data_IF_743720922721
#
_entry.id   IF_743720922721
#
_cell.length_a   1.000
_cell.length_b   1.000
_cell.length_c   1.000
_cell.angle_alpha   90.00
_cell.angle_beta   90.00
_cell.angle_gamma   90.00
#
_symmetry.space_group_name_H-M   'P 1'
#
loop_
_entity.id
_entity.type
_entity.pdbx_description
1 polymer ?
#
# COMPACT_ATOMS: atom_id res chain seq x y z
N UNK A 1 14.81 -34.22 3.20
CA UNK A 1 15.24 -33.41 2.22
C UNK A 1 14.35 -32.56 1.33
N UNK A 2 13.94 -31.17 2.11
CA UNK A 2 12.57 -30.46 1.34
C UNK A 2 13.08 -29.72 0.29
N UNK A 3 12.60 -29.97 -0.87
CA UNK A 3 13.02 -29.26 -2.12
C UNK A 3 12.68 -27.83 -2.12
N UNK A 4 13.80 -26.69 -2.28
CA UNK A 4 13.80 -25.53 -2.51
C UNK A 4 13.01 -25.27 -3.64
N UNK A 5 12.02 -24.31 -3.67
CA UNK A 5 11.16 -23.34 -4.35
C UNK A 5 11.96 -22.16 -5.17
N UNK A 6 12.95 -22.32 -6.04
CA UNK A 6 13.82 -21.12 -6.73
C UNK A 6 12.46 -20.36 -7.53
N UNK A 7 12.89 -19.54 -6.93
CA UNK A 7 12.55 -18.52 -7.87
C UNK A 7 13.02 -17.94 -8.70
N UNK A 8 12.75 -18.62 -10.19
CA UNK A 8 13.07 -18.18 -11.29
C UNK A 8 12.91 -17.60 -12.19
N UNK A 9 13.69 -16.18 -12.10
CA UNK A 9 12.91 -14.71 -13.48
C UNK A 9 13.74 -15.34 -14.12
N UNK A 10 12.92 -15.57 -15.38
CA UNK A 10 13.75 -15.80 -16.71
C UNK A 10 13.69 -14.39 -17.47
N UNK A 11 15.03 -13.93 -17.96
CA UNK A 11 15.14 -13.12 -18.63
C UNK A 11 14.79 -13.04 -19.96
N UNK A 12 13.90 -11.70 -20.49
CA UNK A 12 13.60 -11.66 -21.46
C UNK A 12 14.70 -11.62 -22.73
N UNK A 13 14.61 -12.10 -23.67
CA UNK A 13 15.99 -12.22 -25.18
C UNK A 13 15.24 -10.90 -25.70
N UNK A 14 16.17 -9.63 -26.39
CA UNK A 14 15.89 -9.53 -27.58
C UNK A 14 17.29 -8.73 -27.45
N UNK A 15 18.05 -8.99 -28.67
CA UNK A 15 19.30 -8.60 -29.47
C UNK A 15 19.90 -7.48 -29.24
N UNK A 16 21.26 -7.15 -29.33
CA UNK A 16 21.99 -7.09 -30.27
C UNK A 16 22.41 -5.31 -30.70
N UNK A 17 23.66 -4.94 -30.10
CA UNK A 17 24.70 -4.51 -31.36
C UNK A 17 25.81 -3.86 -30.53
N UNK A 18 27.27 -3.77 -31.07
CA UNK A 18 28.34 -3.82 -30.77
C UNK A 18 29.00 -1.75 -30.31
N UNK A 19 30.10 -2.03 -29.88
CA UNK A 19 30.85 -0.92 -28.90
C UNK A 19 31.22 0.07 -30.47
N UNK A 20 32.64 0.92 -30.15
CA UNK A 20 33.04 1.34 -28.78
C UNK A 20 33.96 2.71 -28.39
N UNK A 21 34.96 2.64 -27.22
CA UNK A 21 35.75 3.68 -26.96
C UNK A 21 35.78 4.11 -25.13
N UNK A 22 36.57 3.60 -24.98
CA UNK A 22 37.66 4.48 -24.19
C UNK A 22 37.08 5.34 -22.96
N UNK A 23 37.76 5.26 -21.31
CA UNK A 23 38.76 5.84 -21.12
C UNK A 23 38.39 5.34 -19.29
N UNK A 24 39.49 4.68 -19.12
CA UNK A 24 39.69 4.12 -17.90
C UNK A 24 40.01 5.14 -16.70
N UNK A 25 38.68 5.85 -15.51
CA UNK A 25 38.94 5.88 -14.50
C UNK A 25 39.05 4.83 -12.99
N UNK A 26 39.63 4.93 -12.21
CA UNK A 26 40.29 4.00 -10.96
C UNK A 26 39.58 4.15 -10.20
N UNK A 27 38.11 3.80 -10.02
CA UNK A 27 37.19 3.87 -8.96
C UNK A 27 37.86 3.43 -7.84
N UNK A 28 38.45 3.85 -6.70
CA UNK A 28 38.84 3.59 -5.58
C UNK A 28 37.28 2.77 -5.23
N UNK A 29 37.36 1.82 -5.05
CA UNK A 29 36.28 1.02 -4.27
C UNK A 29 36.50 1.28 -2.43
N UNK A 30 36.24 2.18 -1.63
CA UNK A 30 35.93 2.38 -0.38
C UNK A 30 35.04 1.55 -0.48
N UNK A 31 34.45 0.50 -0.25
CA UNK A 31 33.82 -0.75 0.57
C UNK A 31 33.30 -0.37 1.86
N UNK A 32 32.57 0.45 2.02
CA UNK A 32 31.80 1.19 3.28
C UNK A 32 30.94 -0.40 3.91
N UNK A 33 31.92 -1.16 5.14
CA UNK A 33 31.61 -2.16 5.58
C UNK A 33 30.03 -2.04 5.65
N UNK A 34 29.09 -3.17 5.08
CA UNK A 34 27.96 -3.32 5.81
C UNK A 34 28.10 -3.39 7.21
N UNK A 35 27.78 -2.32 8.17
CA UNK A 35 27.34 -2.83 9.79
C UNK A 35 26.04 -3.41 9.57
N UNK A 36 26.84 -4.75 10.04
CA UNK A 36 25.12 -5.77 10.57
C UNK A 36 24.76 -4.86 11.71
N UNK A 37 23.54 -4.16 11.48
CA UNK A 37 22.59 -3.15 12.01
C UNK A 37 21.78 -4.33 12.22
N UNK A 38 21.20 -4.73 12.96
CA UNK A 38 19.90 -5.74 13.31
C UNK A 38 18.78 -5.20 12.97
N UNK A 39 18.65 -5.87 11.43
CA UNK A 39 17.49 -5.44 10.82
C UNK A 39 15.87 -5.51 11.56
N UNK A 40 15.64 -4.44 12.17
CA UNK A 40 14.41 -4.37 12.89
C UNK A 40 13.12 -4.80 11.86
N UNK A 41 11.80 -5.88 12.20
CA UNK A 41 11.30 -6.21 11.11
C UNK A 41 9.74 -4.91 11.00
N UNK A 42 10.49 -3.95 12.00
CA UNK A 42 9.41 -2.41 11.73
C UNK A 42 10.08 -1.22 11.07
N UNK A 43 9.30 -1.10 10.27
CA UNK A 43 9.40 0.28 9.71
C UNK A 43 9.42 1.13 10.47
N UNK A 44 10.46 2.10 10.86
CA UNK A 44 10.71 3.19 11.88
C UNK A 44 9.59 4.36 11.67
N UNK A 45 9.03 4.93 12.94
CA UNK A 45 7.79 5.67 12.68
C UNK A 45 8.07 6.72 12.01
N UNK A 46 8.78 7.80 12.31
CA UNK A 46 9.65 8.75 11.53
C UNK A 46 9.59 8.33 9.97
N UNK A 47 10.02 7.51 9.69
CA UNK A 47 10.00 6.80 8.09
C UNK A 47 9.03 7.02 7.56
N UNK A 48 7.68 6.30 8.86
CA UNK A 48 6.49 6.49 8.13
C UNK A 48 6.11 7.20 7.86
N UNK A 49 6.00 8.47 8.54
CA UNK A 49 5.74 10.23 8.95
C UNK A 49 6.25 11.08 7.20
N UNK A 50 7.24 10.74 6.87
CA UNK A 50 8.01 11.05 5.58
C UNK A 50 7.38 10.45 4.80
N UNK A 51 6.74 9.02 4.71
CA UNK A 51 5.79 8.55 3.41
C UNK A 51 4.44 8.58 3.76
N UNK A 52 4.08 9.04 4.75
CA UNK A 52 2.70 9.66 4.83
C UNK A 52 2.81 10.86 4.19
N UNK A 53 3.56 12.05 4.53
CA UNK A 53 3.72 13.33 4.12
C UNK A 53 3.72 13.15 2.11
N UNK A 54 4.88 12.26 2.08
CA UNK A 54 4.73 11.88 0.37
C UNK A 54 3.48 11.56 -0.28
N UNK A 55 2.90 10.53 0.45
CA UNK A 55 1.58 9.88 -0.26
C UNK A 55 0.52 11.12 -0.42
N UNK A 56 0.19 11.84 0.40
CA UNK A 56 -0.42 12.64 0.94
C UNK A 56 -0.73 13.58 -0.04
N UNK A 57 0.15 14.30 -0.43
CA UNK A 57 1.08 15.45 -1.26
C UNK A 57 0.90 14.69 -2.76
N UNK A 58 0.59 13.49 -3.58
CA UNK A 58 0.54 12.92 -4.89
C UNK A 58 -1.01 12.71 -4.92
N UNK A 59 -1.54 12.97 -3.99
CA UNK A 59 -2.91 13.14 -3.98
C UNK A 59 -3.91 14.56 -3.99
N UNK A 60 -3.16 15.50 -2.94
CA UNK A 60 -3.49 16.54 -2.94
C UNK A 60 -2.03 17.51 -2.50
N UNK A 61 -0.90 17.97 -3.46
CA UNK A 61 0.04 19.00 -3.59
C UNK A 61 -0.37 20.35 -2.25
N UNK A 62 -1.35 20.36 -2.57
CA UNK A 62 -2.00 21.67 -1.23
C UNK A 62 -1.95 21.83 -0.03
N UNK A 63 -2.12 20.17 0.14
CA UNK A 63 -2.53 19.29 1.18
C UNK A 63 -1.15 19.88 2.70
N UNK A 64 -2.15 20.18 3.80
CA UNK A 64 -1.05 20.53 5.04
C UNK A 64 -1.16 19.30 6.09
N UNK A 65 -1.68 18.61 6.00
CA UNK A 65 -1.90 17.10 6.39
C UNK A 65 -0.68 16.34 6.26
N UNK A 66 -0.56 15.62 7.86
CA UNK A 66 0.39 14.90 7.67
C UNK A 66 0.14 13.85 8.18
N UNK A 67 -1.15 13.27 8.30
CA UNK A 67 -1.37 12.36 8.68
C UNK A 67 -2.77 11.86 7.20
N UNK A 68 -2.41 10.42 6.96
CA UNK A 68 -3.00 10.23 5.78
C UNK A 68 -4.54 9.86 6.03
N UNK A 69 -4.99 9.25 7.02
CA UNK A 69 -6.12 8.95 7.49
C UNK A 69 -7.20 10.39 6.91
N UNK A 70 -6.60 11.40 7.91
CA UNK A 70 -7.03 12.73 8.03
C UNK A 70 -7.09 13.05 6.32
N UNK A 71 -6.12 12.90 5.83
CA UNK A 71 -5.89 13.32 4.45
C UNK A 71 -7.22 12.43 4.08
N UNK A 72 -7.22 11.40 3.93
CA UNK A 72 -8.26 10.24 3.07
C UNK A 72 -9.70 10.79 3.65
N UNK A 73 -10.26 11.30 4.84
CA UNK A 73 -11.35 11.65 5.24
C UNK A 73 -11.62 13.04 4.66
N UNK A 74 -10.71 13.88 4.55
CA UNK A 74 -10.93 15.35 3.94
C UNK A 74 -11.13 15.39 1.93
N UNK A 75 -10.33 14.26 1.23
CA UNK A 75 -11.08 14.26 0.29
C UNK A 75 -11.81 13.57 -0.16
N UNK A 76 -12.32 12.54 0.96
CA UNK A 76 -13.78 11.50 0.98
C UNK A 76 -14.72 12.69 1.04
N UNK A 77 -14.85 13.48 1.66
CA UNK A 77 -15.78 14.39 2.30
C UNK A 77 -15.99 15.64 1.51
N UNK A 78 -15.21 15.30 0.15
CA UNK A 78 -15.31 16.52 -0.67
C UNK A 78 -15.84 15.52 -2.09
N UNK A 79 -16.75 14.41 -1.51
CA UNK A 79 -16.74 13.24 -2.84
C UNK A 79 -15.78 13.21 -4.16
N UNK A 80 -14.34 13.17 -3.61
CA UNK A 80 -13.68 12.58 -4.47
C UNK A 80 -13.91 11.04 -4.96
N UNK A 81 -13.67 10.61 -6.26
CA UNK A 81 -13.61 9.15 -6.36
C UNK A 81 -12.51 8.51 -5.85
N UNK A 82 -13.05 7.19 -5.45
CA UNK A 82 -12.00 6.23 -4.76
C UNK A 82 -10.48 6.02 -5.00
N UNK A 83 -10.70 6.28 -6.57
CA UNK A 83 -9.06 6.35 -7.08
C UNK A 83 -8.34 7.77 -6.77
N UNK A 84 -9.46 8.78 -6.58
CA UNK A 84 -8.87 10.22 -6.12
C UNK A 84 -8.24 10.40 -4.55
N UNK A 85 -8.46 9.00 -3.62
CA UNK A 85 -8.40 9.83 -2.32
C UNK A 85 -7.13 9.00 -1.92
N UNK A 86 -5.95 9.12 -1.02
CA UNK A 86 -4.75 8.46 -0.45
C UNK A 86 -5.39 6.76 0.01
N UNK A 87 -4.36 6.24 0.37
CA UNK A 87 -4.89 4.59 0.35
C UNK A 87 -5.03 5.03 2.24
N UNK A 88 -5.73 4.53 2.99
CA UNK A 88 -5.70 4.48 4.66
C UNK A 88 -4.27 3.92 5.26
N UNK A 89 -3.96 4.08 6.07
CA UNK A 89 -2.83 3.66 6.65
C UNK A 89 -2.52 2.37 7.10
N UNK A 90 -3.49 1.44 7.23
CA UNK A 90 -3.31 0.20 7.37
C UNK A 90 -3.04 -0.58 5.87
N UNK A 91 -3.23 0.25 4.77
CA UNK A 91 -3.36 -0.37 3.30
C UNK A 91 -1.87 -0.19 3.08
N UNK A 92 -1.35 1.13 3.37
CA UNK A 92 -0.25 2.43 3.34
C UNK A 92 1.04 1.07 3.74
N UNK A 93 1.01 1.00 5.19
CA UNK A 93 2.13 0.21 5.91
C UNK A 93 2.42 -1.20 5.00
N UNK A 94 0.94 -1.97 4.81
CA UNK A 94 1.59 -2.92 3.99
C UNK A 94 2.35 -3.16 2.90
N UNK A 95 2.16 -1.71 1.97
CA UNK A 95 2.19 -1.70 0.65
C UNK A 95 3.91 -0.93 0.94
N UNK A 96 4.73 -0.46 1.71
CA UNK A 96 6.20 0.26 2.61
C UNK A 96 6.68 -1.34 2.70
N UNK A 97 6.07 -1.75 3.66
CA UNK A 97 6.53 -3.31 3.99
C UNK A 97 7.00 -4.35 2.55
N UNK A 98 5.84 -3.91 1.83
CA UNK A 98 6.43 -4.84 0.50
C UNK A 98 7.41 -4.48 -0.37
N UNK A 99 7.18 -2.85 -0.75
CA UNK A 99 8.24 -2.20 -1.15
C UNK A 99 9.86 -1.79 -0.60
N UNK A 100 10.05 -2.52 0.66
CA UNK A 100 10.86 -2.53 1.76
C UNK A 100 11.58 -3.94 1.37
N UNK A 101 10.85 -4.97 1.48
CA UNK A 101 11.54 -6.06 1.10
C UNK A 101 11.78 -6.56 -0.02
N UNK A 102 11.32 -5.84 -1.24
CA UNK A 102 11.39 -5.73 -2.73
C UNK A 102 12.63 -5.01 -3.28
N UNK A 103 13.03 -4.04 -2.67
CA UNK A 103 13.90 -3.36 -2.74
C UNK A 103 15.03 -3.44 -1.93
N UNK A 104 15.31 -3.16 -0.18
CA UNK A 104 16.00 -3.45 0.06
C UNK A 104 16.48 -5.12 0.46
N UNK A 105 15.88 -5.67 0.58
CA UNK A 105 16.16 -7.46 0.87
C UNK A 105 16.38 -7.78 -0.29
N UNK A 106 15.19 -7.81 -1.32
CA UNK A 106 16.05 -8.87 -2.64
C UNK A 106 16.68 -7.85 -3.84
N UNK A 107 16.65 -6.88 -3.59
CA UNK A 107 17.46 -6.28 -4.71
C UNK A 107 19.20 -5.54 -3.83
N UNK A 108 18.67 -4.98 -3.16
CA UNK A 108 19.93 -4.76 -2.38
C UNK A 108 20.80 -6.08 -2.23
N UNK A 109 20.64 -6.89 -2.14
CA UNK A 109 21.52 -7.90 -1.83
C UNK A 109 21.41 -9.31 -3.58
N UNK A 110 21.69 -8.43 -4.38
CA UNK A 110 21.26 -9.31 -6.01
C UNK A 110 22.51 -9.53 -5.90
N UNK A 111 24.03 -8.94 -5.33
CA UNK A 111 25.42 -9.23 -5.61
C UNK A 111 25.87 -10.60 -4.87
N UNK A 112 24.31 -10.94 -3.54
CA UNK A 112 24.99 -11.61 -2.93
C UNK A 112 24.56 -13.20 -3.31
N UNK A 113 25.58 -14.29 -3.60
CA UNK A 113 24.94 -15.55 -4.10
C UNK A 113 24.38 -16.36 -2.91
N UNK A 114 23.04 -16.93 -3.05
CA UNK A 114 21.70 -17.28 -2.15
C UNK A 114 21.73 -16.56 -0.95
N UNK A 115 21.02 -15.33 -1.08
CA UNK A 115 21.00 -14.12 0.12
C UNK A 115 19.67 -15.17 1.17
N UNK A 116 19.82 -15.11 2.24
CA UNK A 116 19.12 -15.00 3.13
C UNK A 116 18.04 -14.36 3.52
N UNK A 117 16.78 -14.38 2.65
CA UNK A 117 15.68 -13.13 3.06
C UNK A 117 14.76 -13.85 4.09
N UNK A 118 14.32 -12.43 4.70
CA UNK A 118 12.94 -12.79 6.08
C UNK A 118 11.84 -13.20 5.15
N UNK A 119 11.44 -13.36 6.66
CA UNK A 119 9.69 -13.92 6.12
C UNK A 119 8.70 -13.27 5.22
N UNK A 120 8.57 -13.65 3.73
CA UNK A 120 7.60 -12.60 3.61
C UNK A 120 6.00 -12.35 4.10
N UNK A 121 5.77 -13.17 5.23
CA UNK A 121 4.50 -12.80 5.79
C UNK A 121 4.64 -11.43 6.74
N UNK A 122 5.59 -11.49 7.28
CA UNK A 122 6.21 -10.60 8.14
C UNK A 122 6.27 -9.17 7.01
N UNK A 123 6.75 -9.60 6.07
CA UNK A 123 6.64 -8.02 4.74
C UNK A 123 5.17 -7.36 4.19
N UNK A 124 4.11 -7.94 4.91
CA UNK A 124 3.04 -7.59 4.24
C UNK A 124 2.53 -8.61 2.92
N UNK A 125 3.18 -9.68 2.91
CA UNK A 125 2.60 -10.93 2.38
C UNK A 125 1.56 -12.06 3.19
N UNK A 126 0.51 -12.48 2.60
CA UNK A 126 -0.45 -13.47 3.34
C UNK A 126 -0.13 -15.05 2.42
N UNK A 127 0.30 -16.01 2.98
CA UNK A 127 0.19 -17.00 2.55
C UNK A 127 -0.94 -18.09 3.26
N UNK A 128 -1.60 -18.80 2.38
CA UNK A 128 -2.98 -19.70 3.11
C UNK A 128 -1.84 -20.97 2.53
N UNK A 129 -2.36 -22.36 3.51
CA UNK A 129 -1.77 -23.54 3.79
C UNK A 129 -0.63 -24.20 2.99
N UNK A 130 -1.07 -24.42 1.38
CA UNK A 130 -0.61 -24.35 0.26
C UNK A 130 -0.32 -23.30 -0.61
N UNK A 131 -0.60 -21.86 -0.62
CA UNK A 131 -0.68 -21.34 -2.13
C UNK A 131 0.00 -20.65 -1.98
N UNK A 132 -0.08 -19.77 -3.36
CA UNK A 132 0.82 -18.74 -3.58
C UNK A 132 0.75 -17.90 -2.75
N UNK A 133 1.95 -16.89 -2.24
CA UNK A 133 1.79 -15.98 -1.82
C UNK A 133 0.74 -14.64 -2.12
N UNK A 134 0.57 -14.24 -1.59
CA UNK A 134 -0.64 -12.83 -2.00
C UNK A 134 -0.27 -11.73 -1.36
N UNK A 135 -0.50 -10.44 -1.88
CA UNK A 135 -0.42 -9.59 -1.00
C UNK A 135 -1.49 -9.52 0.01
N UNK A 136 -0.72 -9.04 1.03
CA UNK A 136 -1.62 -8.48 2.25
C UNK A 136 -1.92 -7.15 2.03
N UNK A 137 -3.32 -7.05 1.52
CA UNK A 137 -4.00 -5.02 0.73
C UNK A 137 -3.79 -4.30 2.27
N UNK A 138 -4.28 -4.73 3.56
CA UNK A 138 -4.68 -3.79 4.47
C UNK A 138 -5.37 -4.79 5.84
N UNK A 139 -4.83 -4.33 6.62
CA UNK A 139 -5.45 -5.26 8.25
C UNK A 139 -6.72 -4.43 8.50
N UNK A 140 -7.48 -3.71 8.12
CA UNK A 140 -8.92 -3.12 8.32
C UNK A 140 -9.15 -4.26 7.69
N UNK A 141 -11.02 -4.17 8.30
CA UNK A 141 -11.97 -5.05 8.06
C UNK A 141 -12.71 -4.28 6.77
N UNK A 142 -13.17 -4.99 5.88
CA UNK A 142 -13.95 -4.77 4.91
C UNK A 142 -14.87 -3.75 5.00
N UNK A 143 -14.78 -2.11 4.17
CA UNK A 143 -15.69 -1.15 4.83
C UNK A 143 -17.23 -1.51 4.40
N UNK A 144 -17.65 -2.36 3.84
CA UNK A 144 -18.92 -3.20 3.64
C UNK A 144 -19.38 -3.87 4.82
N UNK A 145 -18.00 -4.59 5.54
CA UNK A 145 -18.73 -4.85 6.68
C UNK A 145 -18.99 -4.24 8.39
N UNK A 146 -18.12 -2.67 7.82
CA UNK A 146 -18.29 -2.12 9.23
C UNK A 146 -18.32 -0.62 9.39
N UNK A 147 -18.68 -0.18 8.25
CA UNK A 147 -18.84 0.98 7.97
C UNK A 147 -20.26 1.44 7.28
N UNK A 148 -21.24 0.95 8.26
CA UNK A 148 -22.70 1.25 8.03
C UNK A 148 -23.01 2.70 7.62
N UNK A 149 -22.21 3.81 8.17
CA UNK A 149 -22.55 4.93 7.73
C UNK A 149 -22.23 5.37 6.42
N UNK A 150 -21.57 4.57 5.77
CA UNK A 150 -21.49 5.08 4.29
C UNK A 150 -22.39 4.65 3.31
N UNK A 151 -23.86 4.08 4.04
CA UNK A 151 -24.54 3.53 3.38
C UNK A 151 -25.48 4.87 2.86
N UNK A 152 -25.71 5.31 1.86
CA UNK A 152 -26.18 6.94 0.97
C UNK A 152 -27.37 5.79 0.46
N UNK A 153 -28.51 6.89 0.30
CA UNK A 153 -29.77 6.17 -0.33
C UNK A 153 -30.08 7.37 -1.66
N UNK A 154 -30.54 7.02 -2.43
CA UNK A 154 -30.94 7.66 -3.71
C UNK A 154 -32.30 8.18 -3.91
N UNK A 155 -32.90 8.32 -2.40
CA UNK A 155 -33.97 8.62 -2.12
C UNK A 155 -34.26 10.25 -2.60
N UNK A 156 -35.44 10.56 -3.82
CA UNK A 156 -35.55 12.09 -3.69
C UNK A 156 -36.27 12.91 -2.55
N UNK A 157 -37.52 12.05 -2.48
CA UNK A 157 -38.47 12.31 -1.21
C UNK A 157 -38.59 11.08 -0.43
N UNK A 158 -39.28 11.35 0.89
CA UNK A 158 -39.74 10.60 1.39
C UNK A 158 -38.64 8.91 1.65
N UNK A 159 -37.87 8.73 3.07
CA UNK A 159 -37.48 7.13 3.04
C UNK A 159 -38.20 6.59 3.89
N UNK A 160 -38.85 5.23 2.75
CA UNK A 160 -39.84 4.89 3.60
C UNK A 160 -39.05 2.93 3.02
N UNK A 161 -39.49 2.24 3.12
CA UNK A 161 -39.55 0.07 2.86
C UNK A 161 -38.62 0.36 2.22
N UNK A 162 -38.60 1.17 0.63
CA UNK A 162 -37.49 0.73 0.29
C UNK A 162 -36.42 1.41 0.19
N UNK A 163 -36.02 2.23 1.33
CA UNK A 163 -34.77 3.18 1.07
C UNK A 163 -33.66 2.13 1.80
N UNK A 164 -32.71 2.37 1.42
CA UNK A 164 -31.25 1.36 2.19
C UNK A 164 -31.03 1.74 3.20
N UNK A 165 -31.21 3.07 3.60
CA UNK A 165 -30.23 3.17 4.97
C UNK A 165 -31.69 2.81 6.02
N UNK A 166 -32.71 2.74 5.61
CA UNK A 166 -34.22 2.65 6.03
C UNK A 166 -33.94 0.75 6.54
N UNK A 167 -33.42 -0.13 5.76
CA UNK A 167 -33.73 -1.55 5.61
C UNK A 167 -32.52 -1.87 6.50
N UNK A 168 -31.10 -0.97 6.70
CA UNK A 168 -29.96 -0.68 7.18
C UNK A 168 -30.37 -0.32 8.79
N UNK A 169 -31.39 0.10 8.90
CA UNK A 169 -31.97 0.42 10.49
C UNK A 169 -30.94 1.64 10.90
N UNK A 170 -30.47 2.59 9.93
CA UNK A 170 -29.70 3.69 9.82
C UNK A 170 -31.21 5.17 9.37
N UNK A 171 -30.26 6.03 10.13
CA UNK A 171 -30.70 7.13 9.43
C UNK A 171 -30.25 8.00 8.33
N UNK A 172 -31.02 8.77 7.32
CA UNK A 172 -30.55 9.16 6.29
C UNK A 172 -29.26 10.26 6.87
N UNK A 173 -28.24 10.41 6.45
CA UNK A 173 -27.00 11.11 6.55
C UNK A 173 -26.84 11.92 5.06
N UNK A 174 -26.04 13.19 5.30
CA UNK A 174 -25.49 13.93 4.14
C UNK A 174 -25.32 13.06 2.53
N UNK A 175 -24.32 12.19 3.29
CA UNK A 175 -24.00 11.00 1.97
C UNK A 175 -25.40 10.94 1.12
N UNK A 176 -26.66 10.47 1.59
CA UNK A 176 -27.80 10.25 0.88
C UNK A 176 -27.95 11.58 -0.14
N UNK A 177 -28.89 11.44 -0.86
CA UNK A 177 -29.36 11.84 -2.13
C UNK A 177 -30.41 13.26 -1.38
N UNK A 178 -31.45 12.69 -0.54
CA UNK A 178 -32.22 13.06 0.49
C UNK A 178 -31.79 14.09 1.36
N UNK A 179 -30.28 14.33 1.69
CA UNK A 179 -29.54 15.08 2.29
C UNK A 179 -30.00 14.81 3.79
N UNK A 180 -30.52 13.62 4.08
CA UNK A 180 -30.39 13.54 5.70
C UNK A 180 -31.85 13.91 6.02
N UNK A 181 -32.84 14.97 4.87
CA UNK A 181 -34.02 15.69 5.41
C UNK A 181 -35.55 14.41 5.43
N UNK A 182 -34.90 13.18 5.06
CA UNK A 182 -36.20 12.39 5.50
C UNK A 182 -36.47 11.84 6.85
N UNK A 183 -37.68 11.83 6.95
CA UNK A 183 -38.29 11.79 8.02
C UNK A 183 -39.33 9.96 7.49
#
# INVERSE_FOLDING_TARGET
>A
MPSQGVILCQPSSDMGRNLPGQHGTRCQNSLMPAESGKCTHKIQEDTMHVIERFVILLYDRTSKCKDVNKARKKLFAKKSSVQNIPPTYAALEQHVKRSALQGGHVWGQALVPEPVLPPPTDWGWHRSDDGPYTPLWTTLPEASKTCYELVSCGCKKGCRNRCKCKKASLQCTGLCFCEGECQ
#
